data_IF_022222262513
#
_entry.id   IF_022222262513
#
_cell.length_a   1.000
_cell.length_b   1.000
_cell.length_c   1.000
_cell.angle_alpha   90.00
_cell.angle_beta   90.00
_cell.angle_gamma   90.00
#
_symmetry.space_group_name_H-M   'P 1'
#
loop_
_entity.id
_entity.type
_entity.pdbx_description
1 polymer ?
#
# COMPACT_ATOMS: atom_id res chain seq x y z
N UNK A 1 29.50 -20.04 -10.37
CA UNK A 1 28.25 -18.71 -10.25
C UNK A 1 26.74 -19.37 -9.88
N UNK A 2 26.07 -19.96 -8.93
CA UNK A 2 24.67 -19.66 -9.08
C UNK A 2 24.10 -18.66 -9.32
N UNK A 3 23.40 -18.84 -10.84
CA UNK A 3 22.41 -17.82 -11.30
C UNK A 3 21.70 -17.68 -10.43
N UNK A 4 21.61 -16.94 -9.28
CA UNK A 4 20.52 -15.99 -9.00
C UNK A 4 19.34 -15.75 -9.79
N UNK A 5 18.35 -16.46 -10.00
CA UNK A 5 17.24 -16.05 -10.83
C UNK A 5 16.30 -15.56 -10.28
N UNK A 6 16.27 -14.14 -10.83
CA UNK A 6 15.71 -13.19 -10.38
C UNK A 6 14.40 -12.96 -10.70
N UNK A 7 13.27 -13.21 -10.71
CA UNK A 7 11.82 -13.08 -11.11
C UNK A 7 11.75 -11.34 -11.06
N UNK A 8 12.12 -10.67 -12.04
CA UNK A 8 12.07 -8.78 -11.90
C UNK A 8 10.38 -9.04 -12.47
N UNK A 9 9.97 -9.55 -13.43
CA UNK A 9 8.99 -8.79 -13.67
C UNK A 9 7.98 -9.74 -12.91
N UNK A 10 7.94 -10.39 -12.36
CA UNK A 10 7.18 -10.86 -11.37
C UNK A 10 7.21 -9.78 -9.71
N UNK A 11 8.04 -8.91 -9.71
CA UNK A 11 8.30 -8.29 -8.51
C UNK A 11 7.73 -7.17 -9.06
N UNK A 12 8.05 -6.67 -10.11
CA UNK A 12 7.16 -5.37 -10.87
C UNK A 12 5.23 -5.61 -10.93
N UNK A 13 5.43 -6.84 -11.17
CA UNK A 13 3.79 -7.13 -11.30
C UNK A 13 2.99 -7.31 -10.24
N UNK A 14 3.41 -7.73 -8.79
CA UNK A 14 3.57 -7.59 -7.60
C UNK A 14 3.47 -6.03 -6.78
N UNK A 15 4.24 -5.19 -6.75
CA UNK A 15 4.31 -3.99 -6.78
C UNK A 15 3.47 -3.20 -7.73
N UNK A 16 2.84 -3.74 -8.89
CA UNK A 16 1.97 -3.06 -10.05
C UNK A 16 0.33 -3.09 -8.68
N UNK A 17 0.31 -4.36 -8.60
CA UNK A 17 -0.74 -5.13 -8.04
C UNK A 17 -0.99 -4.09 -6.39
N UNK A 18 0.09 -4.35 -5.47
CA UNK A 18 0.49 -3.71 -4.35
C UNK A 18 -0.33 -1.91 -4.59
N UNK A 19 0.12 -1.37 -5.74
CA UNK A 19 -0.17 0.16 -5.79
C UNK A 19 -1.53 0.31 -6.37
N UNK A 20 -2.18 -0.75 -7.11
CA UNK A 20 -3.63 -0.57 -7.06
C UNK A 20 -4.15 -0.93 -6.74
N UNK A 21 -4.19 -1.87 -5.08
CA UNK A 21 -4.87 -2.04 -4.04
C UNK A 21 -4.72 -1.11 -2.74
N UNK A 22 -3.49 -0.33 -2.90
CA UNK A 22 -3.36 0.74 -2.14
C UNK A 22 -4.36 2.18 -2.53
N UNK A 23 -4.18 2.62 -4.17
CA UNK A 23 -5.52 3.34 -4.67
C UNK A 23 -6.67 2.78 -3.97
N UNK A 24 -7.37 1.59 -4.23
CA UNK A 24 -8.55 1.13 -3.49
C UNK A 24 -8.85 1.24 -2.27
N UNK A 25 -7.87 1.46 -1.69
CA UNK A 25 -7.65 1.43 -0.27
C UNK A 25 -8.21 3.03 -0.03
N UNK A 26 -7.20 3.44 0.03
CA UNK A 26 -7.48 5.33 -0.13
C UNK A 26 -8.16 5.90 -0.19
N UNK A 27 -9.19 5.33 -1.75
CA UNK A 27 -10.64 5.74 -2.18
C UNK A 27 -11.40 5.28 -1.05
N UNK A 28 -11.77 3.55 -0.87
CA UNK A 28 -12.57 3.62 0.53
C UNK A 28 -12.12 4.34 1.90
N UNK A 29 -11.25 4.45 2.42
CA UNK A 29 -10.86 5.21 3.52
C UNK A 29 -11.26 6.93 3.30
N UNK A 30 -11.31 7.71 2.78
CA UNK A 30 -11.72 8.83 2.32
C UNK A 30 -13.56 8.83 2.53
N UNK A 31 -14.06 7.69 1.32
CA UNK A 31 -14.97 7.30 1.33
C UNK A 31 -15.87 7.07 2.56
N UNK A 32 -15.63 6.15 3.78
CA UNK A 32 -15.48 6.10 5.25
C UNK A 32 -15.52 7.10 6.19
N UNK A 33 -14.32 8.31 5.80
CA UNK A 33 -14.34 9.47 6.43
C UNK A 33 -15.56 10.72 6.07
N UNK A 34 -15.83 10.19 4.92
CA UNK A 34 -17.04 11.47 4.61
C UNK A 34 -18.35 10.63 5.04
N UNK A 35 -18.43 9.33 4.86
CA UNK A 35 -19.58 8.77 5.71
C UNK A 35 -19.72 9.48 7.34
N UNK A 36 -18.61 8.85 8.00
CA UNK A 36 -18.57 9.70 9.36
C UNK A 36 -18.55 11.11 9.68
N UNK A 37 -17.85 11.57 9.09
CA UNK A 37 -19.50 13.36 8.90
C UNK A 37 -20.41 13.09 8.67
N UNK A 38 -20.94 13.03 7.35
CA UNK A 38 -21.84 13.17 7.19
C UNK A 38 -23.07 12.75 8.69
N UNK A 39 -22.75 11.40 8.77
CA UNK A 39 -23.54 10.55 10.02
C UNK A 39 -23.85 11.72 11.03
N UNK A 40 -22.33 12.14 11.55
CA UNK A 40 -21.62 13.10 12.84
C UNK A 40 -22.68 14.54 12.42
N UNK A 41 -22.95 14.89 11.33
CA UNK A 41 -23.75 16.44 11.07
C UNK A 41 -25.01 16.46 11.05
N UNK A 42 -25.65 15.14 10.65
CA UNK A 42 -26.98 14.77 10.42
C UNK A 42 -27.82 14.08 11.82
N UNK A 43 -27.10 13.61 12.57
CA UNK A 43 -27.48 12.22 13.22
C UNK A 43 -27.06 13.01 14.79
N UNK A 44 -27.67 13.23 15.67
CA UNK A 44 -27.45 13.95 17.11
C UNK A 44 -28.01 12.88 18.22
N UNK A 45 -27.23 13.07 19.02
CA UNK A 45 -27.87 12.04 20.36
C UNK A 45 -26.31 10.86 20.94
N UNK A 46 -26.48 10.43 21.65
CA UNK A 46 -25.01 9.61 22.44
C UNK A 46 -24.80 8.36 21.77
N UNK A 47 -26.26 8.25 20.55
CA UNK A 47 -26.01 6.74 20.00
C UNK A 47 -25.33 6.86 18.92
N UNK A 48 -25.48 8.13 17.95
CA UNK A 48 -24.68 8.44 17.16
C UNK A 48 -23.13 9.09 17.52
N UNK A 49 -22.94 9.50 18.92
CA UNK A 49 -21.25 9.65 18.78
C UNK A 49 -20.78 7.85 19.24
N UNK A 50 -21.77 7.14 19.82
CA UNK A 50 -21.13 5.79 19.86
C UNK A 50 -21.08 5.05 18.80
N UNK A 51 -21.75 5.11 17.53
CA UNK A 51 -22.01 4.94 15.83
C UNK A 51 -20.56 5.71 15.34
N UNK A 52 -20.53 6.99 15.36
CA UNK A 52 -18.99 7.51 14.66
C UNK A 52 -17.94 7.20 15.67
N UNK A 53 -18.20 6.85 16.85
CA UNK A 53 -16.58 6.59 17.56
C UNK A 53 -16.34 4.37 17.11
N UNK A 54 -16.74 3.88 16.84
CA UNK A 54 -16.93 2.48 16.44
C UNK A 54 -16.15 2.69 15.08
N UNK A 55 -17.43 3.11 14.49
CA UNK A 55 -16.36 3.45 12.83
C UNK A 55 -15.32 4.22 12.62
N UNK A 56 -15.18 5.47 13.42
CA UNK A 56 -13.39 5.79 13.60
C UNK A 56 -12.63 4.72 14.31
N UNK A 57 -12.78 3.87 14.84
CA UNK A 57 -12.02 2.90 14.90
C UNK A 57 -11.46 1.84 14.32
N UNK A 58 -12.52 1.41 13.02
CA UNK A 58 -12.55 0.83 11.35
C UNK A 58 -12.15 1.70 10.89
N UNK A 59 -12.07 3.05 10.75
CA UNK A 59 -10.59 4.05 10.15
C UNK A 59 -10.20 3.86 10.19
N UNK A 60 -9.27 3.83 11.59
CA UNK A 60 -8.24 3.83 12.25
C UNK A 60 -7.29 2.58 11.75
N UNK A 61 -8.61 1.27 11.58
CA UNK A 61 -7.66 -0.17 11.33
C UNK A 61 -7.16 0.02 9.85
N UNK A 62 -7.91 0.56 9.00
CA UNK A 62 -8.48 0.57 7.40
C UNK A 62 -6.78 1.70 7.00
N UNK A 63 -6.63 2.96 7.89
CA UNK A 63 -5.32 3.60 7.69
C UNK A 63 -4.13 2.53 8.17
N UNK A 64 -4.09 2.06 8.85
CA UNK A 64 -3.58 0.78 8.90
C UNK A 64 -2.60 0.09 8.24
N UNK A 65 -3.53 -1.06 7.44
CA UNK A 65 -3.25 -1.70 6.39
C UNK A 65 -2.66 -0.51 5.20
N UNK A 66 -3.31 0.33 5.31
CA UNK A 66 -2.79 1.62 3.84
C UNK A 66 -1.23 1.59 4.06
N UNK A 67 -1.10 1.84 5.68
CA UNK A 67 0.68 1.83 6.30
C UNK A 67 1.21 0.68 5.60
N UNK A 68 0.54 -0.33 6.05
CA UNK A 68 1.40 -1.80 5.51
C UNK A 68 2.11 -2.01 4.30
N UNK A 69 0.51 -1.74 3.37
CA UNK A 69 0.88 -1.37 1.69
C UNK A 69 1.43 -0.85 1.15
N UNK A 70 1.61 0.24 1.70
CA UNK A 70 3.00 1.56 1.39
C UNK A 70 4.59 0.81 1.67
N UNK A 71 4.38 0.24 3.00
CA UNK A 71 5.93 -0.62 3.30
C UNK A 71 6.37 -2.07 2.10
N UNK A 72 4.79 -2.90 1.92
CA UNK A 72 5.59 -3.71 0.46
C UNK A 72 5.69 -3.45 -0.40
N UNK A 73 4.93 -2.38 -0.73
CA UNK A 73 5.10 -1.57 -2.30
C UNK A 73 6.38 -0.87 -1.80
N UNK A 74 6.85 -0.03 -1.10
CA UNK A 74 8.68 0.32 -0.78
C UNK A 74 9.33 -0.82 -1.28
N UNK A 75 9.42 -1.76 -0.35
CA UNK A 75 10.65 -3.02 0.07
C UNK A 75 10.28 -3.76 -2.12
N UNK A 76 9.10 -3.93 -2.33
CA UNK A 76 9.17 -4.63 -3.77
C UNK A 76 9.91 -3.48 -4.65
N UNK A 77 9.74 -2.20 -4.24
CA UNK A 77 10.04 -1.93 -5.64
C UNK A 77 11.62 -1.18 -5.39
N UNK A 78 12.33 -1.66 -4.34
CA UNK A 78 13.74 -1.35 -3.67
C UNK A 78 14.42 -2.68 -4.23
N UNK A 79 13.77 -3.72 -3.47
CA UNK A 79 14.38 -5.17 -4.40
C UNK A 79 14.51 -5.11 -5.67
N UNK A 80 13.80 -4.51 -6.55
CA UNK A 80 13.46 -4.44 -7.93
C UNK A 80 14.69 -3.50 -8.61
N UNK A 81 14.74 -2.66 -7.80
CA UNK A 81 16.32 -1.66 -8.42
C UNK A 81 17.36 -2.23 -8.05
N UNK A 82 17.67 -2.37 -6.81
CA UNK A 82 18.65 -3.38 -6.24
C UNK A 82 19.22 -4.00 -7.61
N UNK A 83 18.17 -4.88 -7.68
CA UNK A 83 18.86 -6.37 -8.47
C UNK A 83 19.11 -6.12 -10.00
N UNK A 84 18.30 -4.66 -10.68
CA UNK A 84 18.02 -4.10 -11.72
C UNK A 84 19.64 -3.35 -11.56
N UNK A 85 19.82 -2.92 -10.89
CA UNK A 85 21.24 -2.12 -10.59
C UNK A 85 22.56 -3.13 -10.69
N UNK A 86 22.83 -4.24 -9.74
CA UNK A 86 23.50 -5.44 -9.94
C UNK A 86 23.92 -5.66 -11.10
N UNK A 87 22.40 -6.34 -12.14
CA UNK A 87 22.88 -7.09 -13.08
C UNK A 87 23.49 -6.06 -14.15
N UNK A 88 23.35 -4.83 -14.22
CA UNK A 88 23.72 -3.98 -14.59
C UNK A 88 25.25 -3.29 -15.01
N UNK A 89 25.85 -3.70 -13.33
CA UNK A 89 26.86 -3.17 -13.08
C UNK A 89 27.83 -4.92 -13.21
N UNK A 90 27.49 -5.74 -13.08
CA UNK A 90 27.86 -6.58 -13.76
C UNK A 90 28.19 -7.00 -15.37
N UNK A 91 27.17 -6.82 -15.50
CA UNK A 91 27.20 -6.56 -17.35
C UNK A 91 28.31 -5.82 -17.80
N UNK A 92 28.46 -4.50 -17.13
CA UNK A 92 29.45 -3.59 -17.60
C UNK A 92 30.98 -3.76 -16.94
N UNK A 93 31.09 -4.83 -16.45
CA UNK A 93 32.74 -5.23 -15.82
C UNK A 93 32.99 -6.55 -16.41
N UNK A 94 32.03 -7.63 -17.10
CA UNK A 94 32.17 -8.38 -17.80
C UNK A 94 32.61 -8.03 -19.57
N UNK A 95 31.80 -7.01 -19.60
CA UNK A 95 32.58 -6.58 -21.08
C UNK A 95 33.61 -5.64 -21.31
N UNK A 96 34.44 -5.59 -20.35
CA UNK A 96 35.57 -4.48 -20.35
C UNK A 96 36.84 -5.41 -20.53
#
# INVERSE_FOLDING_TARGET
>A
MSKIDINIDGLKKNADTIAAKKQELQTLNKNLENLIKEINDKWEGEASVSYVNMLNKYLTQAKKMESVLNEFYSYTTNVSNTFQNLDQNAAGNINR
#
